data_IF_953004697638
#
_entry.id   IF_953004697638
#
_cell.length_a   1.000
_cell.length_b   1.000
_cell.length_c   1.000
_cell.angle_alpha   90.00
_cell.angle_beta   90.00
_cell.angle_gamma   90.00
#
_symmetry.space_group_name_H-M   'P 1'
#
loop_
_entity.id
_entity.type
_entity.pdbx_description
1 polymer ?
#
# COMPACT_ATOMS: atom_id res chain seq x y z
N UNK A 1 5.19 23.94 -9.57
CA UNK A 1 5.54 22.12 -9.65
C UNK A 1 5.44 21.67 -7.71
N UNK A 2 4.50 20.53 -7.50
CA UNK A 2 4.93 20.26 -5.95
C UNK A 2 5.56 18.43 -6.47
N UNK A 3 6.07 18.24 -5.20
CA UNK A 3 6.68 17.11 -5.03
C UNK A 3 5.88 16.34 -3.90
N UNK A 4 5.06 15.76 -3.48
CA UNK A 4 4.29 15.12 -2.52
C UNK A 4 4.79 13.46 -2.35
N UNK A 5 4.54 13.11 -0.84
CA UNK A 5 5.11 11.73 -0.28
C UNK A 5 3.23 10.94 -0.71
N UNK A 6 3.34 9.57 -0.90
CA UNK A 6 2.72 9.10 -0.85
C UNK A 6 1.95 8.79 0.61
N UNK A 7 0.43 8.47 0.39
CA UNK A 7 -0.44 8.27 -0.51
C UNK A 7 -0.94 9.54 -0.53
N UNK A 8 -1.78 9.55 -1.97
CA UNK A 8 -2.24 10.51 -2.40
C UNK A 8 -2.92 11.90 -1.29
N UNK A 9 -3.76 11.30 -1.06
CA UNK A 9 -4.48 11.59 0.06
C UNK A 9 -5.34 10.96 1.05
N UNK A 10 -6.35 11.14 2.09
CA UNK A 10 -6.70 9.92 3.01
C UNK A 10 -8.02 9.55 2.17
N UNK A 11 -8.91 10.59 1.69
CA UNK A 11 -10.62 10.28 1.01
C UNK A 11 -10.08 10.32 -0.09
N UNK A 12 -11.34 9.31 -0.72
CA UNK A 12 -10.99 9.46 -2.48
C UNK A 12 -12.18 11.12 -3.24
N UNK A 13 -12.31 12.00 -2.07
CA UNK A 13 -13.03 13.31 -2.46
C UNK A 13 -12.04 14.42 -2.09
N UNK A 14 -10.94 13.93 -1.41
CA UNK A 14 -9.29 14.66 -1.43
C UNK A 14 -8.69 14.38 -2.61
N UNK A 15 -8.50 13.16 -3.22
CA UNK A 15 -7.72 12.87 -4.08
C UNK A 15 -8.32 13.36 -5.24
N UNK A 16 -9.60 13.61 -5.59
CA UNK A 16 -10.67 14.10 -6.47
C UNK A 16 -10.03 15.06 -7.01
N UNK A 17 -10.03 15.63 -5.91
CA UNK A 17 -10.01 17.43 -6.00
C UNK A 17 -8.07 17.97 -6.25
N UNK A 18 -7.58 17.12 -5.81
CA UNK A 18 -6.58 17.34 -5.88
C UNK A 18 -5.86 16.81 -7.36
N UNK A 19 -6.49 15.84 -8.17
CA UNK A 19 -6.73 15.66 -9.34
C UNK A 19 -6.74 16.71 -10.11
N UNK A 20 -8.40 16.86 -10.06
CA UNK A 20 -9.08 17.99 -10.76
C UNK A 20 -8.74 19.71 -10.61
N UNK A 21 -7.86 19.61 -9.43
CA UNK A 21 -6.63 20.91 -9.41
C UNK A 21 -6.07 20.54 -10.60
N UNK A 22 -4.99 19.44 -10.26
CA UNK A 22 -4.07 20.06 -11.24
C UNK A 22 -3.93 19.63 -12.49
N UNK A 23 -5.19 18.89 -12.93
CA UNK A 23 -5.87 18.82 -14.69
C UNK A 23 -5.94 20.24 -15.03
N UNK A 24 -5.99 21.37 -13.90
CA UNK A 24 -6.35 22.49 -14.47
C UNK A 24 -5.21 23.18 -14.51
N UNK A 25 -4.25 22.68 -14.23
CA UNK A 25 -2.79 23.48 -13.85
C UNK A 25 -2.08 23.20 -14.71
N UNK A 26 -1.00 23.85 -15.33
CA UNK A 26 0.42 24.09 -16.65
C UNK A 26 1.82 23.54 -15.56
N UNK A 27 1.34 22.56 -14.45
CA UNK A 27 2.86 22.58 -13.03
C UNK A 27 2.67 21.03 -13.18
N UNK A 28 3.68 20.06 -12.85
CA UNK A 28 4.24 19.01 -12.59
C UNK A 28 3.62 18.85 -11.03
N UNK A 29 2.56 17.95 -10.86
CA UNK A 29 2.17 17.74 -9.54
C UNK A 29 2.95 15.72 -9.41
N UNK A 30 4.00 15.33 -8.67
CA UNK A 30 4.27 13.99 -8.54
C UNK A 30 4.24 13.68 -6.99
N UNK A 31 3.90 12.50 -7.49
CA UNK A 31 3.72 11.24 -5.90
C UNK A 31 4.84 10.71 -5.67
N UNK A 32 5.00 10.31 -4.72
CA UNK A 32 6.33 9.54 -4.96
C UNK A 32 6.02 8.10 -4.06
N UNK A 33 6.09 7.68 -5.40
CA UNK A 33 5.45 5.70 -5.39
C UNK A 33 7.11 5.57 -5.69
N UNK A 34 7.92 4.92 -4.78
CA UNK A 34 9.57 4.82 -4.74
C UNK A 34 9.78 3.69 -5.82
N UNK A 35 8.44 2.84 -5.41
CA UNK A 35 8.69 1.46 -6.89
C UNK A 35 9.36 1.86 -8.17
N UNK A 36 8.06 2.30 -8.42
CA UNK A 36 7.80 3.18 -9.80
C UNK A 36 9.10 2.99 -10.42
N UNK A 37 10.08 3.83 -9.46
CA UNK A 37 11.10 4.56 -9.91
C UNK A 37 12.70 3.41 -9.42
N UNK A 38 12.36 2.31 -8.59
CA UNK A 38 13.33 1.51 -8.53
C UNK A 38 13.76 0.59 -9.61
N UNK A 39 14.91 0.74 -10.06
CA UNK A 39 15.64 -0.01 -11.18
C UNK A 39 14.78 -1.72 -11.16
N UNK A 40 15.38 -2.17 -9.61
CA UNK A 40 14.94 -3.62 -9.90
C UNK A 40 13.40 -4.04 -9.69
N UNK A 41 12.43 -3.40 -9.56
CA UNK A 41 11.41 -3.29 -9.78
C UNK A 41 11.07 -2.94 -11.24
N UNK A 42 11.95 -2.13 -12.12
CA UNK A 42 11.14 -1.58 -13.92
C UNK A 42 11.85 -2.82 -14.22
N UNK A 43 12.88 -3.34 -13.82
CA UNK A 43 13.80 -4.79 -14.39
C UNK A 43 12.51 -5.52 -14.30
N UNK A 44 12.10 -6.06 -13.20
CA UNK A 44 11.34 -7.29 -12.62
C UNK A 44 10.08 -7.28 -13.58
N UNK A 45 8.96 -6.16 -13.54
CA UNK A 45 8.18 -5.77 -14.52
C UNK A 45 8.22 -5.69 -15.89
N UNK A 46 9.60 -5.19 -16.51
CA UNK A 46 9.48 -5.47 -18.25
C UNK A 46 10.02 -7.01 -18.35
N UNK A 47 10.68 -7.95 -17.58
CA UNK A 47 10.38 -9.36 -17.70
C UNK A 47 9.02 -10.20 -17.37
N UNK A 48 8.34 -9.86 -16.28
CA UNK A 48 6.74 -9.72 -15.92
C UNK A 48 6.14 -9.76 -18.11
N UNK A 49 6.15 -8.46 -17.83
CA UNK A 49 5.36 -8.37 -18.92
C UNK A 49 6.10 -8.76 -20.98
N UNK A 50 7.07 -9.30 -20.88
CA UNK A 50 7.59 -10.14 -21.99
C UNK A 50 7.79 -11.95 -21.62
N UNK A 51 6.53 -11.85 -20.70
CA UNK A 51 5.70 -13.34 -20.90
C UNK A 51 6.64 -14.08 -20.25
N UNK A 52 8.00 -13.77 -19.72
CA UNK A 52 8.97 -14.39 -18.98
C UNK A 52 8.20 -15.47 -17.79
N UNK A 53 7.39 -15.34 -16.86
CA UNK A 53 6.89 -16.00 -16.09
C UNK A 53 5.63 -16.47 -16.73
N UNK A 54 5.15 -16.12 -17.58
CA UNK A 54 3.61 -16.23 -18.15
C UNK A 54 2.65 -15.56 -17.84
N UNK A 55 1.51 -16.21 -17.97
CA UNK A 55 0.57 -15.09 -17.24
C UNK A 55 -0.13 -14.80 -15.91
N UNK A 56 -0.07 -13.88 -15.40
CA UNK A 56 -0.27 -13.70 -14.21
C UNK A 56 -1.59 -14.41 -13.69
N UNK A 57 -1.53 -15.49 -12.58
CA UNK A 57 -2.87 -15.89 -12.27
C UNK A 57 -2.75 -15.88 -10.73
N UNK A 58 -1.94 -14.92 -9.75
CA UNK A 58 -2.32 -14.84 -8.73
C UNK A 58 -1.13 -13.92 -8.20
N UNK A 59 -1.04 -12.96 -7.10
CA UNK A 59 -0.22 -11.97 -6.38
C UNK A 59 -0.15 -12.64 -4.89
N UNK A 60 0.56 -12.51 -3.86
CA UNK A 60 1.10 -12.57 -2.55
C UNK A 60 1.90 -11.83 -2.19
N UNK A 61 1.10 -10.79 -0.98
CA UNK A 61 2.14 -9.74 -0.71
C UNK A 61 1.99 -9.48 0.74
N UNK A 62 2.85 -9.31 1.45
CA UNK A 62 2.46 -8.83 2.95
C UNK A 62 3.42 -8.40 3.45
N UNK A 63 3.08 -7.58 4.66
CA UNK A 63 4.55 -6.28 5.24
C UNK A 63 3.94 -6.54 6.82
N UNK A 64 5.49 -7.65 6.73
CA UNK A 64 5.16 -7.68 8.39
C UNK A 64 6.63 -6.69 9.39
N UNK A 65 6.14 -6.20 10.25
CA UNK A 65 7.32 -5.42 11.23
C UNK A 65 6.82 -5.42 12.59
N UNK A 66 7.88 -5.16 13.25
CA UNK A 66 8.18 -4.97 14.83
C UNK A 66 8.10 -3.34 15.12
N UNK A 67 7.04 -2.53 15.06
CA UNK A 67 7.01 -1.11 15.37
C UNK A 67 5.71 -0.93 15.84
N UNK A 68 5.29 0.19 16.59
CA UNK A 68 4.06 0.67 17.10
C UNK A 68 3.96 1.99 16.18
N UNK A 69 5.06 2.29 15.89
CA UNK A 69 4.78 3.57 15.28
C UNK A 69 4.51 5.00 16.24
N UNK A 70 4.62 4.73 17.27
CA UNK A 70 3.93 5.70 18.49
C UNK A 70 5.69 6.78 18.96
N UNK A 71 5.18 7.92 18.73
CA UNK A 71 6.58 8.45 19.21
C UNK A 71 6.09 9.50 20.99
N UNK A 72 7.03 9.42 21.64
CA UNK A 72 6.84 10.74 22.68
C UNK A 72 6.26 11.72 22.48
N UNK A 73 5.21 12.23 23.19
CA UNK A 73 4.29 13.52 22.59
C UNK A 73 5.35 14.93 24.07
N UNK A 74 5.75 15.98 23.60
CA UNK A 74 5.74 16.50 25.05
C UNK A 74 4.57 16.88 25.66
N UNK A 75 3.65 16.90 24.90
CA UNK A 75 2.11 17.31 25.84
C UNK A 75 1.26 16.51 25.40
N UNK A 76 0.00 16.10 26.20
CA UNK A 76 -0.92 15.77 25.68
C UNK A 76 -1.68 16.49 24.57
N UNK A 77 -1.72 17.61 24.14
CA UNK A 77 -2.16 18.30 23.31
C UNK A 77 -1.80 18.22 21.87
N UNK A 78 -0.41 17.77 22.13
CA UNK A 78 0.50 17.46 20.26
C UNK A 78 0.47 15.79 20.12
N UNK A 79 -0.19 14.98 21.23
CA UNK A 79 -0.23 13.53 21.15
C UNK A 79 -1.06 13.26 19.32
N UNK A 80 -2.04 13.65 19.52
CA UNK A 80 -2.43 13.46 18.43
C UNK A 80 -1.96 13.94 16.77
N UNK A 81 -1.35 14.97 16.80
CA UNK A 81 -0.30 15.97 15.81
C UNK A 81 0.69 15.11 15.43
N UNK A 82 1.99 14.52 16.85
CA UNK A 82 2.70 13.83 16.62
C UNK A 82 2.24 12.20 15.91
N UNK A 83 1.48 11.87 16.94
CA UNK A 83 1.14 10.35 16.57
C UNK A 83 0.11 9.92 15.10
N UNK A 84 -0.35 11.19 14.30
CA UNK A 84 -1.21 11.21 13.41
C UNK A 84 -1.67 9.89 12.87
N UNK A 85 -0.53 9.24 12.50
CA UNK A 85 -0.66 7.37 12.22
C UNK A 85 -1.77 6.70 13.02
N UNK A 86 -1.65 6.82 13.85
CA UNK A 86 -2.07 6.24 15.00
C UNK A 86 -4.23 6.38 14.89
N UNK A 87 -4.67 7.53 14.66
CA UNK A 87 -6.13 7.89 14.38
C UNK A 87 -6.53 7.90 13.14
N UNK A 88 -7.66 7.69 12.88
CA UNK A 88 -8.55 7.05 12.20
C UNK A 88 -8.75 8.98 11.31
N UNK A 89 -8.96 9.81 12.28
CA UNK A 89 -9.11 10.87 11.27
C UNK A 89 -8.14 11.63 10.44
N UNK A 90 -7.29 11.09 10.78
CA UNK A 90 -5.86 11.60 10.07
C UNK A 90 -4.82 10.80 9.49
N UNK A 91 -4.93 9.47 9.79
CA UNK A 91 -4.40 8.31 8.96
C UNK A 91 -5.61 6.92 8.26
N UNK A 92 -4.98 6.58 6.96
CA UNK A 92 -5.94 5.56 6.73
C UNK A 92 -5.12 3.95 7.14
N UNK A 93 -4.50 3.81 8.01
CA UNK A 93 -3.76 2.81 8.64
C UNK A 93 -2.89 2.24 7.62
N UNK A 94 -2.76 0.62 8.01
CA UNK A 94 -1.71 -0.31 7.35
C UNK A 94 -2.17 -0.14 5.86
N UNK A 95 -3.58 -0.04 5.62
CA UNK A 95 -3.64 0.24 4.07
C UNK A 95 -3.36 1.09 3.01
N UNK A 96 -3.17 2.47 3.59
CA UNK A 96 -2.96 3.52 2.92
C UNK A 96 -0.93 3.62 3.18
N UNK A 97 -0.61 3.25 4.76
CA UNK A 97 0.81 3.53 5.03
C UNK A 97 1.67 2.14 4.38
N UNK A 98 1.50 1.26 4.03
CA UNK A 98 1.85 0.24 3.97
C UNK A 98 1.66 -0.26 2.20
N UNK A 99 0.34 -1.10 2.32
CA UNK A 99 -0.14 -1.39 1.30
C UNK A 99 -0.24 -1.22 -0.06
N UNK A 100 -0.34 0.49 0.20
CA UNK A 100 0.01 1.18 -1.13
C UNK A 100 0.48 0.67 -1.77
N UNK A 101 2.13 0.57 -1.29
CA UNK A 101 3.33 0.20 -2.19
C UNK A 101 3.20 -1.16 -2.82
N UNK A 102 3.03 -2.04 -2.16
CA UNK A 102 2.57 -2.99 -2.89
C UNK A 102 1.72 -3.54 -3.95
N UNK A 103 0.23 -2.87 -3.31
CA UNK A 103 -1.13 -3.08 -4.39
C UNK A 103 -0.42 -2.25 -5.68
N UNK A 104 0.07 -1.29 -5.88
CA UNK A 104 0.57 -0.71 -6.97
C UNK A 104 1.51 -1.35 -7.74
N UNK A 105 2.37 -2.22 -7.34
CA UNK A 105 3.25 -3.20 -7.76
C UNK A 105 2.71 -4.33 -8.73
N UNK A 106 1.24 -4.43 -7.53
CA UNK A 106 0.07 -5.62 -8.31
C UNK A 106 -0.74 -5.43 -9.47
N UNK A 107 -0.74 -4.02 -9.43
CA UNK A 107 -1.30 -3.30 -10.36
C UNK A 107 -0.45 -2.96 -11.69
N UNK A 108 0.61 -3.10 -11.61
CA UNK A 108 1.28 -1.99 -12.25
C UNK A 108 1.82 -3.97 -13.02
N UNK A 109 2.24 -4.86 -12.26
CA UNK A 109 2.07 -6.45 -12.73
C UNK A 109 1.07 -6.81 -13.66
N UNK A 110 -0.30 -6.24 -13.08
CA UNK A 110 -1.44 -7.10 -13.73
C UNK A 110 -1.56 -6.02 -15.27
N UNK A 111 -1.69 -4.71 -15.09
CA UNK A 111 -1.83 -4.15 -15.75
C UNK A 111 -3.36 -3.38 -15.86
N UNK A 112 -3.78 -3.63 -14.40
CA UNK A 112 -5.36 -3.45 -14.79
C UNK A 112 -5.29 -3.07 -12.69
N UNK A 113 -7.03 -2.53 -13.06
CA UNK A 113 -7.18 -2.60 -11.41
C UNK A 113 -8.44 -3.71 -11.22
N UNK A 114 -8.08 -3.75 -10.05
CA UNK A 114 -8.94 -4.53 -9.19
C UNK A 114 -10.79 -4.42 -9.02
N UNK A 115 -11.13 -5.13 -9.10
CA UNK A 115 -13.24 -4.91 -9.02
C UNK A 115 -14.03 -4.97 -7.86
N UNK A 116 -13.61 -6.25 -7.05
CA UNK A 116 -13.68 -5.97 -5.66
C UNK A 116 -12.54 -6.29 -4.86
N UNK A 117 -12.95 -5.98 -3.07
CA UNK A 117 -11.85 -5.98 -2.29
C UNK A 117 -12.87 -7.42 -1.17
N UNK A 118 -12.31 -7.70 -0.38
CA UNK A 118 -13.08 -8.21 0.78
C UNK A 118 -11.89 -8.24 2.01
N UNK A 119 -12.16 -8.04 3.43
CA UNK A 119 -10.72 -8.53 4.20
C UNK A 119 -11.18 -8.26 5.66
N UNK A 120 -10.56 -8.45 6.41
CA UNK A 120 -10.35 -8.28 7.67
C UNK A 120 -9.22 -7.51 8.42
N UNK A 121 -9.73 -6.84 9.68
CA UNK A 121 -8.42 -5.97 10.40
C UNK A 121 -8.74 -5.76 11.86
N UNK A 122 -8.27 -5.66 12.50
CA UNK A 122 -8.17 -5.46 14.03
C UNK A 122 -7.24 -5.07 14.70
N UNK A 123 -6.96 -4.96 16.10
CA UNK A 123 -6.17 -4.22 17.00
C UNK A 123 -5.73 -5.08 17.49
N UNK A 124 -4.64 -6.22 17.34
CA UNK A 124 -4.61 -7.66 18.19
C UNK A 124 -3.81 -7.26 19.19
N UNK A 125 -2.17 -6.47 18.99
CA UNK A 125 -1.66 -6.31 20.10
C UNK A 125 -1.27 -4.84 20.87
N UNK A 126 -0.91 -3.85 20.02
CA UNK A 126 -0.63 -2.59 20.15
C UNK A 126 -1.89 -1.84 20.96
N UNK A 127 -2.42 -2.60 22.50
CA UNK A 127 -3.30 -1.66 23.17
C UNK A 127 -3.43 -0.24 23.53
N UNK A 128 -2.24 0.81 23.13
CA UNK A 128 -1.84 2.03 23.76
C UNK A 128 -2.90 3.36 23.06
N UNK A 129 -3.84 2.58 22.65
CA UNK A 129 -4.76 3.74 22.50
C UNK A 129 -5.18 3.99 21.53
N UNK A 130 -4.74 3.73 20.18
CA UNK A 130 -4.51 3.74 18.91
C UNK A 130 -5.93 3.08 18.36
N UNK A 131 -6.40 3.70 17.19
CA UNK A 131 -7.55 3.95 16.90
C UNK A 131 -7.37 3.16 15.03
N UNK A 132 -6.56 3.07 14.53
CA UNK A 132 -6.24 2.29 13.40
C UNK A 132 -5.73 0.88 13.86
N UNK A 133 -5.86 0.08 13.00
CA UNK A 133 -5.47 -1.53 12.91
C UNK A 133 -4.15 -1.93 13.31
N UNK A 134 -3.63 -2.97 13.76
CA UNK A 134 -2.64 -3.15 13.88
C UNK A 134 -2.07 -4.39 13.40
N UNK A 135 -2.40 -5.42 12.61
CA UNK A 135 -2.86 -6.36 11.90
C UNK A 135 -4.35 -6.07 10.82
N UNK A 136 -4.14 -6.68 9.21
CA UNK A 136 -5.26 -6.92 8.21
C UNK A 136 -4.51 -8.22 7.73
N UNK A 137 -5.82 -8.54 7.07
CA UNK A 137 -5.96 -9.55 5.73
C UNK A 137 -6.67 -9.55 4.83
N UNK A 138 -6.36 -8.97 3.64
CA UNK A 138 -7.40 -8.14 2.40
C UNK A 138 -7.03 -9.20 1.22
N UNK A 139 -8.37 -9.68 0.90
CA UNK A 139 -8.39 -10.00 -0.98
C UNK A 139 -8.68 -9.38 -1.59
N UNK A 140 -7.76 -9.17 -2.77
CA UNK A 140 -8.51 -8.13 -3.96
C UNK A 140 -8.78 -9.32 -5.12
N UNK A 141 -9.90 -8.75 -6.26
CA UNK A 141 -10.20 -9.74 -6.91
C UNK A 141 -10.55 -8.73 -8.68
N UNK A 142 -9.92 -9.34 -9.52
CA UNK A 142 -9.52 -8.45 -10.62
C UNK A 142 -10.48 -9.05 -11.53
N UNK A 143 -11.28 -8.42 -12.31
CA UNK A 143 -12.23 -8.96 -13.56
C UNK A 143 -12.17 -10.48 -14.19
N UNK A 144 -10.53 -10.86 -14.70
CA UNK A 144 -10.54 -12.17 -15.17
C UNK A 144 -10.16 -13.17 -14.05
N UNK A 145 -10.76 -12.51 -12.41
CA UNK A 145 -10.40 -13.89 -11.50
C UNK A 145 -8.92 -14.09 -10.98
N UNK A 146 -8.11 -13.59 -11.22
CA UNK A 146 -6.58 -13.15 -10.47
C UNK A 146 -6.70 -12.51 -9.27
N UNK A 147 -6.44 -12.51 -8.18
CA UNK A 147 -6.24 -12.17 -7.27
C UNK A 147 -5.07 -12.02 -6.14
N UNK A 148 -5.43 -10.77 -5.34
CA UNK A 148 -4.23 -10.36 -5.07
C UNK A 148 -4.29 -11.05 -3.10
N UNK A 149 -3.19 -11.84 -2.59
CA UNK A 149 -3.89 -12.05 -1.04
C UNK A 149 -2.71 -10.72 -0.39
N UNK A 150 -3.17 -10.05 0.13
CA UNK A 150 -2.33 -9.00 1.17
C UNK A 150 -2.18 -9.20 2.73
N UNK A 151 -1.62 -9.35 3.51
CA UNK A 151 -1.44 -9.58 4.65
C UNK A 151 -0.23 -7.81 5.70
N UNK A 152 -0.96 -7.34 6.36
CA UNK A 152 0.00 -7.03 7.16
C UNK A 152 -0.11 -6.71 8.80
N UNK A 153 1.27 -6.90 9.61
CA UNK A 153 1.00 -7.06 10.91
C UNK A 153 2.30 -6.09 11.40
N UNK A 154 1.68 -5.65 12.22
CA UNK A 154 3.02 -4.53 12.78
C UNK A 154 3.20 -4.84 14.15
N UNK A 155 3.11 -5.71 14.32
CA UNK A 155 3.31 -6.69 16.32
C UNK A 155 4.71 -7.60 15.91
N UNK A 156 5.01 -8.52 14.63
CA UNK A 156 5.93 -9.22 14.10
C UNK A 156 6.39 -9.15 13.12
N UNK A 157 7.83 -9.29 12.39
CA UNK A 157 8.47 -9.22 11.54
C UNK A 157 8.66 -10.60 10.90
N UNK A 158 8.13 -11.41 10.94
CA UNK A 158 8.44 -12.84 10.21
C UNK A 158 8.60 -12.29 8.57
N UNK A 159 9.31 -12.71 8.33
CA UNK A 159 9.69 -12.37 6.73
C UNK A 159 9.82 -11.18 6.01
N UNK A 160 9.26 -9.99 6.64
CA UNK A 160 9.46 -8.84 6.86
C UNK A 160 8.75 -8.90 5.73
N UNK A 161 9.14 -8.05 4.19
CA UNK A 161 8.49 -7.47 3.70
C UNK A 161 8.19 -8.31 2.05
N UNK A 162 7.17 -8.80 1.24
CA UNK A 162 7.66 -9.71 0.59
C UNK A 162 6.71 -8.99 -0.93
N UNK A 163 6.80 -9.24 -2.12
CA UNK A 163 5.58 -9.24 -3.33
C UNK A 163 6.20 -10.41 -4.34
N UNK A 164 4.86 -11.02 -3.85
CA UNK A 164 5.02 -12.64 -5.20
C UNK A 164 4.64 -12.69 -6.18
N UNK A 165 4.49 -12.29 -7.36
CA UNK A 165 4.18 -12.33 -8.84
C UNK A 165 3.99 -13.96 -9.31
N UNK A 166 3.48 -14.44 -9.11
CA UNK A 166 2.57 -15.90 -9.63
C UNK A 166 2.37 -15.83 -11.28
N UNK A 167 3.21 -16.15 -12.03
CA UNK A 167 2.57 -16.57 -13.47
C UNK A 167 2.51 -18.10 -13.42
N UNK A 168 1.98 -18.55 -14.56
CA UNK A 168 2.05 -19.56 -15.12
C UNK A 168 2.96 -20.67 -15.26
N UNK A 169 4.09 -19.87 -15.55
CA UNK A 169 5.56 -20.56 -15.82
C UNK A 169 6.51 -20.50 -14.90
N UNK A 170 6.24 -19.72 -14.05
CA UNK A 170 6.95 -19.20 -13.06
C UNK A 170 6.84 -18.05 -12.13
N UNK A 171 7.47 -17.77 -10.59
CA UNK A 171 7.31 -16.76 -10.40
C UNK A 171 8.31 -15.81 -9.97
N UNK A 172 8.09 -14.09 -9.99
CA UNK A 172 8.60 -13.11 -9.69
C UNK A 172 8.99 -12.98 -8.08
N UNK A 173 9.56 -13.27 -7.49
CA UNK A 173 10.07 -12.37 -5.59
C UNK A 173 10.58 -10.73 -5.78
#
# INVERSE_FOLDING_TARGET
HVFCEKAMARTLDECKAIYDTYNQSEKVLYFCMQRMYDEKYIKGMQMIHSGLIGDVVGMRCHWFRNADWRRPAPSPELERKINWRLYKDSSGGLMTELACHQLEVCNWAAKRMPVSIMGMGDIVYWKDGREVYDSVNVTYRYSDGTKIAYESLIANKFNGMEDQILGSKGTMD
#
